data_IF_446772721866
#
_entry.id   IF_446772721866
#
_cell.length_a   1.000
_cell.length_b   1.000
_cell.length_c   1.000
_cell.angle_alpha   90.00
_cell.angle_beta   90.00
_cell.angle_gamma   90.00
#
_symmetry.space_group_name_H-M   'P 1'
#
loop_
_entity.id
_entity.type
_entity.pdbx_description
1 polymer ?
#
# COMPACT_ATOMS: atom_id res chain seq x y z
N UNK A 1 3.54 -21.79 10.45
CA UNK A 1 3.56 -22.13 11.73
C UNK A 1 3.23 -20.78 12.59
N UNK A 2 2.01 -20.84 12.96
CA UNK A 2 1.63 -20.36 14.52
C UNK A 2 0.05 -20.00 14.21
N UNK A 3 -0.57 -21.35 14.71
CA UNK A 3 -1.84 -21.50 14.07
C UNK A 3 -2.55 -21.52 15.74
N UNK A 4 -1.82 -20.18 16.67
CA UNK A 4 -2.31 -20.23 17.84
C UNK A 4 -3.82 -19.30 18.21
N UNK A 5 -4.69 -20.42 18.76
CA UNK A 5 -5.95 -19.97 19.44
C UNK A 5 -7.05 -20.20 18.69
N UNK A 6 -8.15 -21.01 18.41
CA UNK A 6 -9.34 -21.15 18.31
C UNK A 6 -9.21 -22.47 19.17
N UNK A 7 -9.30 -22.24 20.31
CA UNK A 7 -9.17 -23.70 20.98
C UNK A 7 -10.56 -23.47 22.47
N UNK A 8 -11.23 -22.60 22.09
CA UNK A 8 -12.03 -21.80 23.15
C UNK A 8 -13.49 -21.57 23.23
N UNK A 9 -14.22 -22.35 22.42
CA UNK A 9 -15.44 -22.18 22.37
C UNK A 9 -16.26 -23.57 22.05
N UNK A 10 -17.12 -24.16 22.78
CA UNK A 10 -18.25 -24.99 22.97
C UNK A 10 -18.70 -24.73 24.22
N UNK A 11 -19.96 -24.12 23.71
CA UNK A 11 -21.35 -24.34 24.69
C UNK A 11 -22.36 -25.38 24.39
N UNK A 12 -23.11 -25.83 25.59
CA UNK A 12 -24.01 -26.48 25.27
C UNK A 12 -24.74 -26.86 24.21
N UNK A 13 -25.28 -25.97 23.09
CA UNK A 13 -26.35 -26.16 22.53
C UNK A 13 -25.90 -25.76 20.86
N UNK A 14 -25.08 -25.98 20.27
CA UNK A 14 -24.88 -26.20 18.71
C UNK A 14 -23.95 -26.37 18.30
N UNK A 15 -24.25 -27.00 16.87
CA UNK A 15 -22.95 -27.73 16.01
C UNK A 15 -22.31 -26.29 15.76
N UNK A 16 -20.96 -26.50 16.14
CA UNK A 16 -19.67 -25.51 15.45
C UNK A 16 -18.76 -25.35 14.71
N UNK A 17 -19.03 -25.38 13.12
CA UNK A 17 -18.08 -25.93 12.01
C UNK A 17 -16.92 -24.90 12.07
N UNK A 18 -15.57 -25.01 12.23
CA UNK A 18 -14.46 -24.65 12.02
C UNK A 18 -14.36 -25.04 10.60
N UNK A 19 -14.52 -23.85 9.82
CA UNK A 19 -14.13 -23.38 8.43
C UNK A 19 -12.64 -23.32 8.10
N UNK A 20 -11.37 -23.64 8.01
CA UNK A 20 -10.24 -23.14 7.79
C UNK A 20 -9.75 -23.06 6.36
N UNK A 21 -9.56 -21.88 5.66
CA UNK A 21 -9.33 -21.74 3.99
C UNK A 21 -7.74 -21.63 4.02
N UNK A 22 -7.33 -22.23 3.44
CA UNK A 22 -6.15 -22.41 2.53
C UNK A 22 -6.08 -21.84 1.59
N UNK A 23 -5.25 -20.83 1.30
CA UNK A 23 -4.80 -20.24 -0.07
C UNK A 23 -3.36 -21.34 -1.07
N UNK A 24 -3.58 -22.32 -1.58
CA UNK A 24 -3.10 -23.31 -2.25
C UNK A 24 -2.29 -22.34 -3.46
N UNK A 25 -2.42 -21.24 -3.93
CA UNK A 25 -2.23 -20.80 -5.26
C UNK A 25 -0.90 -20.18 -4.76
N UNK A 26 0.20 -20.33 -5.82
CA UNK A 26 1.63 -19.92 -5.46
C UNK A 26 1.40 -18.50 -6.24
N UNK A 27 2.49 -18.13 -5.40
CA UNK A 27 2.77 -16.52 -6.12
C UNK A 27 2.63 -16.49 -7.42
N UNK A 28 2.05 -15.31 -8.17
CA UNK A 28 2.30 -15.16 -9.64
C UNK A 28 3.36 -14.51 -10.04
N UNK A 29 3.91 -14.61 -11.41
CA UNK A 29 4.79 -13.65 -12.02
C UNK A 29 4.83 -11.83 -11.97
N UNK A 30 3.50 -12.00 -11.58
CA UNK A 30 2.89 -10.28 -11.22
C UNK A 30 3.04 -9.79 -10.12
N UNK A 31 3.12 -10.84 -9.17
CA UNK A 31 3.47 -10.47 -7.60
C UNK A 31 4.49 -10.04 -7.59
N UNK A 32 5.54 -11.09 -8.36
CA UNK A 32 6.74 -11.51 -7.94
C UNK A 32 7.28 -10.15 -8.61
N UNK A 33 7.02 -9.69 -9.96
CA UNK A 33 7.73 -8.47 -10.42
C UNK A 33 7.38 -6.75 -9.84
N UNK A 34 6.37 -6.87 -8.70
CA UNK A 34 5.91 -6.02 -7.94
C UNK A 34 6.98 -5.92 -7.26
N UNK A 35 7.39 -7.16 -6.28
CA UNK A 35 8.03 -7.36 -5.19
C UNK A 35 9.27 -6.40 -5.34
N UNK A 36 10.09 -7.29 -6.35
CA UNK A 36 11.43 -6.72 -7.31
C UNK A 36 11.52 -5.37 -7.91
N UNK A 37 9.98 -4.97 -8.44
CA UNK A 37 10.29 -3.02 -8.27
C UNK A 37 10.26 -2.49 -7.08
N UNK A 38 9.53 -3.00 -5.97
CA UNK A 38 9.47 -1.93 -4.98
C UNK A 38 10.78 -2.24 -4.19
N UNK A 39 11.50 -3.28 -4.58
CA UNK A 39 13.06 -3.57 -3.97
C UNK A 39 14.16 -2.81 -4.26
N UNK A 40 13.78 -2.77 -5.80
CA UNK A 40 14.22 -1.98 -6.87
C UNK A 40 14.55 0.04 -6.19
N UNK A 41 13.52 -0.01 -6.08
CA UNK A 41 13.58 1.52 -5.67
C UNK A 41 13.58 2.53 -4.54
N UNK A 42 13.66 0.87 -3.18
CA UNK A 42 14.56 1.15 -2.17
C UNK A 42 15.91 0.81 -1.98
N UNK A 43 16.58 -0.11 -2.82
CA UNK A 43 18.29 0.07 -2.97
C UNK A 43 18.54 1.44 -4.02
N UNK A 44 17.48 1.87 -5.05
CA UNK A 44 18.07 3.13 -5.41
C UNK A 44 18.12 4.32 -4.53
N UNK A 45 17.22 4.21 -3.53
CA UNK A 45 17.35 5.42 -2.86
C UNK A 45 18.03 4.87 -1.89
N UNK A 46 18.56 4.01 -1.21
CA UNK A 46 19.56 3.60 -0.15
C UNK A 46 21.17 3.39 -1.04
N UNK A 47 21.45 3.26 -1.87
CA UNK A 47 22.17 3.04 -2.62
C UNK A 47 23.52 4.03 -2.40
N UNK A 48 24.64 3.82 -2.19
CA UNK A 48 26.10 4.87 -1.61
C UNK A 48 25.96 5.80 -2.78
N UNK A 49 26.43 6.65 -2.86
CA UNK A 49 26.77 7.72 -3.63
C UNK A 49 28.18 7.29 -4.43
N UNK A 50 29.23 6.79 -3.80
CA UNK A 50 30.04 5.27 -4.47
C UNK A 50 29.65 4.68 -5.54
N UNK A 51 28.45 4.02 -5.35
CA UNK A 51 28.09 3.12 -6.56
C UNK A 51 28.00 3.47 -7.75
N UNK A 52 29.55 2.75 -8.53
CA UNK A 52 29.14 3.13 -10.02
C UNK A 52 27.76 3.67 -10.68
N UNK A 53 27.51 4.88 -10.95
CA UNK A 53 26.07 5.24 -11.55
C UNK A 53 26.43 4.18 -13.01
N UNK A 54 27.00 3.87 -13.69
CA UNK A 54 27.44 3.38 -15.45
C UNK A 54 26.45 1.87 -15.06
N UNK A 55 26.58 1.27 -13.93
CA UNK A 55 25.68 0.11 -13.90
C UNK A 55 24.47 -0.16 -13.09
N UNK A 56 23.71 1.04 -12.63
CA UNK A 56 22.71 1.33 -11.46
C UNK A 56 21.78 0.46 -11.44
N UNK A 57 21.32 -0.47 -12.31
CA UNK A 57 20.15 -1.68 -12.53
C UNK A 57 20.77 -3.02 -12.15
N UNK A 58 21.98 -3.21 -12.63
CA UNK A 58 21.88 -4.84 -13.14
C UNK A 58 23.48 -4.81 -12.46
N UNK A 59 24.48 -4.13 -12.17
CA UNK A 59 25.57 -4.74 -11.61
C UNK A 59 25.52 -4.77 -10.21
N UNK A 60 26.79 -5.95 -10.13
CA UNK A 60 26.65 -7.07 -9.25
C UNK A 60 26.46 -6.93 -7.68
N UNK A 61 26.55 -5.65 -7.66
CA UNK A 61 26.68 -5.02 -6.28
C UNK A 61 25.17 -4.31 -6.01
N UNK A 62 24.44 -3.61 -6.94
CA UNK A 62 23.12 -3.66 -6.98
C UNK A 62 22.61 -4.94 -6.46
N UNK A 63 22.62 -6.16 -7.03
CA UNK A 63 22.17 -7.44 -7.10
C UNK A 63 22.03 -7.36 -5.75
N UNK A 64 23.70 -7.37 -5.10
CA UNK A 64 23.43 -7.84 -3.53
C UNK A 64 22.99 -6.86 -2.55
N UNK A 65 23.07 -5.97 -2.93
CA UNK A 65 22.37 -5.16 -1.86
C UNK A 65 20.94 -5.25 -2.00
N UNK A 66 20.13 -4.98 -3.21
CA UNK A 66 18.84 -5.43 -3.05
C UNK A 66 18.58 -6.89 -2.59
N UNK A 67 19.03 -8.00 -2.74
CA UNK A 67 19.14 -9.20 -1.99
C UNK A 67 19.46 -8.84 -0.33
N UNK A 68 20.24 -8.43 0.55
CA UNK A 68 20.25 -7.96 1.14
C UNK A 68 18.96 -7.34 2.13
N UNK A 69 18.46 -6.22 1.60
CA UNK A 69 17.10 -5.34 1.56
C UNK A 69 16.03 -6.15 1.68
N UNK A 70 16.58 -7.20 0.65
CA UNK A 70 14.79 -8.20 0.42
C UNK A 70 14.98 -9.36 1.50
N UNK A 71 16.11 -9.60 2.33
CA UNK A 71 16.38 -10.55 3.37
C UNK A 71 15.70 -9.55 4.90
N UNK A 72 16.19 -8.17 4.56
CA UNK A 72 16.16 -7.45 6.02
C UNK A 72 14.26 -7.20 6.01
N UNK A 73 13.61 -6.90 4.76
CA UNK A 73 12.14 -6.90 4.93
C UNK A 73 11.71 -8.25 5.15
N UNK A 74 12.08 -8.95 4.70
CA UNK A 74 11.15 -10.29 4.58
C UNK A 74 11.43 -10.58 6.46
N UNK A 75 12.52 -10.74 6.73
CA UNK A 75 12.68 -10.53 8.33
C UNK A 75 11.91 -9.87 9.06
N UNK A 76 11.36 -8.91 8.72
CA UNK A 76 10.49 -7.57 9.43
C UNK A 76 9.02 -7.87 8.87
N UNK A 77 8.74 -8.40 7.83
CA UNK A 77 7.61 -8.79 7.50
C UNK A 77 7.02 -9.93 8.78
N UNK A 78 7.91 -11.27 8.74
CA UNK A 78 7.87 -12.19 9.39
C UNK A 78 7.10 -11.83 10.79
N UNK A 79 7.79 -11.15 11.63
CA UNK A 79 7.90 -10.53 12.55
C UNK A 79 6.86 -9.51 12.90
N UNK A 80 6.17 -8.89 11.99
CA UNK A 80 5.43 -8.09 11.89
C UNK A 80 3.75 -8.81 12.05
N UNK A 81 3.49 -10.00 11.19
CA UNK A 81 2.59 -10.67 11.08
C UNK A 81 2.69 -11.69 11.91
N UNK A 82 3.91 -11.96 12.74
CA UNK A 82 3.99 -13.44 13.11
C UNK A 82 3.58 -14.70 12.23
N UNK A 83 4.70 -15.00 11.30
CA UNK A 83 4.36 -16.13 10.38
C UNK A 83 5.63 -16.88 10.25
N UNK A 84 6.16 -17.46 10.33
CA UNK A 84 7.47 -18.54 9.96
C UNK A 84 8.34 -17.77 8.94
N UNK A 85 9.77 -17.68 8.19
CA UNK A 85 10.63 -17.26 7.41
C UNK A 85 9.98 -18.40 6.43
N UNK A 86 9.62 -17.11 4.72
CA UNK A 86 9.29 -17.85 3.85
C UNK A 86 10.50 -17.66 2.92
N UNK A 87 10.38 -18.42 1.55
CA UNK A 87 10.91 -18.33 0.49
C UNK A 87 9.89 -17.39 -0.74
N UNK A 88 10.35 -16.46 -1.80
CA UNK A 88 8.83 -16.04 -2.32
C UNK A 88 8.97 -17.07 -3.52
N UNK A 89 9.89 -18.25 -3.28
CA UNK A 89 9.34 -19.33 -4.71
C UNK A 89 8.22 -20.01 -3.72
N UNK A 90 7.81 -19.95 -2.53
CA UNK A 90 6.80 -21.04 -1.97
C UNK A 90 6.00 -20.11 -1.45
N UNK A 91 5.64 -18.80 -1.49
CA UNK A 91 4.63 -17.73 -0.84
C UNK A 91 3.66 -18.23 -1.82
N UNK A 92 2.16 -18.31 -0.68
CA UNK A 92 1.06 -18.22 -1.12
C UNK A 92 0.56 -16.96 -1.92
N UNK A 93 -0.44 -16.50 -2.60
CA UNK A 93 -0.62 -15.27 -3.31
C UNK A 93 -1.07 -14.13 -2.17
N UNK A 94 -2.09 -14.77 -1.43
CA UNK A 94 -2.52 -13.93 -0.14
C UNK A 94 -1.33 -13.12 0.70
N UNK A 95 -0.34 -14.18 1.00
CA UNK A 95 0.96 -13.70 1.40
C UNK A 95 1.97 -12.82 0.59
N UNK A 96 1.79 -13.13 -0.42
CA UNK A 96 2.45 -12.29 -1.10
C UNK A 96 2.14 -10.53 -1.70
N UNK A 97 0.91 -10.45 -1.38
CA UNK A 97 -0.34 -9.46 -1.55
C UNK A 97 0.20 -8.64 -0.38
N UNK A 98 -0.14 -9.37 0.74
CA UNK A 98 0.50 -8.78 1.92
C UNK A 98 1.87 -8.55 2.00
N UNK A 99 2.87 -8.76 1.77
CA UNK A 99 4.30 -8.42 1.50
C UNK A 99 4.23 -7.09 0.40
N UNK A 100 3.64 -7.66 -0.12
CA UNK A 100 3.82 -6.27 -1.74
C UNK A 100 3.25 -4.90 -0.84
N UNK A 101 2.35 -5.03 0.11
CA UNK A 101 1.57 -4.12 0.48
C UNK A 101 2.20 -3.45 1.43
N UNK A 102 2.92 -4.38 2.38
CA UNK A 102 4.23 -4.21 3.38
C UNK A 102 5.27 -3.32 2.88
N UNK A 103 6.00 -3.24 2.12
CA UNK A 103 6.96 -3.12 0.76
C UNK A 103 6.63 -1.88 0.53
N UNK A 104 5.45 -1.41 0.00
CA UNK A 104 4.95 -0.25 -0.65
C UNK A 104 4.53 0.48 0.67
N UNK A 105 4.13 0.03 2.03
CA UNK A 105 4.07 1.18 3.18
C UNK A 105 4.90 1.28 3.84
N UNK A 106 6.20 0.75 3.85
CA UNK A 106 7.62 1.16 4.00
C UNK A 106 8.02 2.00 3.19
N UNK A 107 7.73 1.92 1.72
CA UNK A 107 8.22 2.99 0.77
C UNK A 107 7.48 4.52 1.60
N UNK A 108 6.07 4.52 1.51
CA UNK A 108 5.68 5.51 1.79
C UNK A 108 6.21 6.28 3.20
N UNK A 109 6.18 5.47 4.34
CA UNK A 109 6.69 5.64 5.58
C UNK A 109 8.06 6.17 5.68
N UNK A 110 8.86 5.80 5.06
CA UNK A 110 10.48 6.71 4.65
C UNK A 110 10.74 7.63 3.68
N UNK A 111 9.45 7.94 2.48
CA UNK A 111 9.56 8.80 1.99
C UNK A 111 10.80 8.46 0.61
N UNK A 112 10.22 7.09 0.32
CA UNK A 112 11.10 6.21 -0.99
C UNK A 112 10.59 6.79 -2.32
N UNK A 113 11.01 7.79 -3.02
CA UNK A 113 10.32 8.25 -4.08
C UNK A 113 10.12 6.98 -5.27
N UNK A 114 9.15 7.34 -6.03
CA UNK A 114 9.04 6.33 -6.94
C UNK A 114 9.63 6.62 -8.76
N UNK A 115 10.16 5.52 -8.92
CA UNK A 115 10.57 6.38 -10.49
C UNK A 115 9.68 5.56 -11.30
N UNK A 116 9.05 4.14 -10.88
CA UNK A 116 8.25 3.43 -11.91
C UNK A 116 7.21 4.53 -11.41
N UNK A 117 6.24 3.93 -12.60
CA UNK A 117 4.61 4.47 -12.26
C UNK A 117 3.80 3.08 -11.11
N UNK A 118 3.10 3.59 -10.52
CA UNK A 118 2.22 3.13 -8.89
C UNK A 118 1.69 1.68 -9.39
N UNK A 119 1.28 1.75 -10.93
CA UNK A 119 0.69 0.50 -11.50
C UNK A 119 1.38 -0.33 -11.44
N UNK A 120 2.59 -0.13 -11.76
CA UNK A 120 3.78 -1.58 -11.79
C UNK A 120 4.10 -1.72 -10.30
N UNK A 121 3.76 -1.32 -9.74
CA UNK A 121 4.50 -1.38 -7.47
C UNK A 121 3.37 -2.13 -6.97
N UNK A 122 1.92 -1.61 -7.62
CA UNK A 122 1.04 -2.22 -6.94
C UNK A 122 -0.11 -2.74 -8.12
N UNK A 123 -1.17 -3.66 -7.30
CA UNK A 123 -2.53 -4.09 -8.22
C UNK A 123 -3.22 -3.86 -7.49
N UNK A 124 -3.07 -3.05 -5.99
CA UNK A 124 -4.69 -2.39 -5.25
C UNK A 124 -4.43 -1.13 -5.14
N UNK A 125 -5.02 -0.58 -6.17
CA UNK A 125 -5.51 0.60 -5.98
C UNK A 125 -6.19 1.30 -4.58
N UNK A 126 -7.06 0.48 -4.59
CA UNK A 126 -7.54 1.11 -3.21
C UNK A 126 -6.87 1.17 -2.18
N UNK A 127 -5.48 -0.09 -1.85
CA UNK A 127 -4.70 0.34 -0.99
C UNK A 127 -3.45 1.43 -0.87
N UNK A 128 -3.49 1.67 -2.25
CA UNK A 128 -2.68 2.67 -2.60
C UNK A 128 -2.88 4.41 -2.51
N UNK A 129 -4.10 4.28 -2.64
CA UNK A 129 -4.91 5.08 -2.64
C UNK A 129 -5.59 5.64 -0.85
N UNK A 130 -5.44 4.38 -0.25
CA UNK A 130 -4.93 4.43 1.31
C UNK A 130 -3.89 5.26 1.57
N UNK A 131 -2.95 4.46 0.89
CA UNK A 131 -1.06 4.86 2.02
C UNK A 131 -1.00 6.54 1.64
N UNK A 132 -1.69 7.05 0.49
CA UNK A 132 -1.69 8.46 -0.08
C UNK A 132 -2.43 8.99 0.86
N UNK A 133 -3.27 8.62 1.27
CA UNK A 133 -4.44 9.62 2.41
C UNK A 133 -3.65 9.42 3.83
N UNK A 134 -3.43 8.15 4.60
CA UNK A 134 -2.33 8.20 5.40
C UNK A 134 -0.80 8.90 5.57
N UNK A 135 -0.39 8.78 4.71
CA UNK A 135 1.21 9.68 4.45
C UNK A 135 0.78 10.94 3.46
N UNK A 136 -0.22 11.39 3.36
CA UNK A 136 -0.51 12.80 2.92
C UNK A 136 0.28 13.38 1.43
N UNK A 137 0.56 11.91 0.94
CA UNK A 137 1.25 12.06 -0.48
C UNK A 137 0.04 12.24 -1.36
N UNK A 138 0.33 13.42 -2.28
CA UNK A 138 -0.70 13.14 -3.88
C UNK A 138 -0.57 11.64 -4.78
N UNK A 139 -1.59 11.31 -4.49
CA UNK A 139 -1.73 10.56 -5.92
C UNK A 139 -1.43 10.48 -7.38
N UNK A 140 -1.28 11.74 -7.47
CA UNK A 140 -0.79 12.06 -8.84
C UNK A 140 0.87 12.40 -8.29
N UNK A 141 1.04 13.24 -8.11
CA UNK A 141 2.54 13.34 -8.17
C UNK A 141 3.72 12.80 -7.44
N UNK A 142 2.75 12.37 -5.99
CA UNK A 142 3.82 12.14 -4.98
C UNK A 142 4.12 12.82 -3.85
N UNK A 143 4.18 13.63 -4.33
CA UNK A 143 4.45 15.40 -3.65
C UNK A 143 3.36 15.63 -2.36
N UNK A 144 3.67 16.01 -1.52
CA UNK A 144 2.87 16.36 -0.46
C UNK A 144 1.84 17.09 -0.29
N UNK A 145 0.38 16.59 -0.19
CA UNK A 145 -0.74 16.77 -0.28
C UNK A 145 -1.65 16.81 0.57
N UNK A 146 -3.47 17.59 0.59
CA UNK A 146 -4.03 17.61 1.16
C UNK A 146 -5.40 16.97 0.77
N UNK A 147 -6.19 16.67 1.51
CA UNK A 147 -7.30 15.16 1.18
C UNK A 147 -8.85 16.43 1.02
N UNK A 148 -8.82 15.85 -0.46
CA UNK A 148 -9.92 16.16 -1.15
C UNK A 148 -11.38 15.48 -0.98
N UNK A 149 -12.14 16.01 -1.14
CA UNK A 149 -13.20 15.14 -0.72
C UNK A 149 -14.16 15.34 -1.82
N UNK A 150 -14.01 14.43 -2.50
CA UNK A 150 -14.81 14.12 -4.02
C UNK A 150 -16.36 14.36 -4.09
N UNK A 151 -16.87 14.27 -3.09
CA UNK A 151 -18.48 14.53 -2.83
C UNK A 151 -18.82 15.79 -2.61
N UNK A 152 -19.47 16.40 -3.03
CA UNK A 152 -19.77 17.61 -2.74
C UNK A 152 -20.08 17.70 -1.55
N UNK A 153 -19.57 18.54 -0.20
CA UNK A 153 -20.58 18.51 1.12
C UNK A 153 -21.68 19.55 1.11
N UNK A 154 -23.34 18.86 0.72
CA UNK A 154 -24.17 19.66 0.07
C UNK A 154 -24.39 20.79 1.31
N UNK A 155 -24.88 21.97 1.07
CA UNK A 155 -24.50 22.99 1.74
C UNK A 155 -25.74 22.97 2.91
N UNK A 156 -25.19 23.18 3.65
CA UNK A 156 -26.01 23.16 5.39
C UNK A 156 -25.48 21.99 6.04
N UNK A 157 -24.28 21.51 5.77
CA UNK A 157 -23.58 20.27 6.76
C UNK A 157 -22.62 21.47 7.43
N UNK A 158 -22.57 21.51 8.56
CA UNK A 158 -21.69 22.01 9.70
C UNK A 158 -20.00 21.46 9.23
N UNK A 159 -19.28 22.08 8.88
CA UNK A 159 -17.41 21.73 8.43
C UNK A 159 -17.14 21.50 9.65
N UNK A 160 -17.30 21.49 10.91
CA UNK A 160 -16.52 21.48 12.24
C UNK A 160 -17.26 19.82 12.65
N UNK A 161 -17.92 19.39 12.09
CA UNK A 161 -18.46 17.66 12.29
C UNK A 161 -18.64 17.25 11.32
N UNK A 162 -17.92 16.83 10.45
CA UNK A 162 -18.08 15.89 8.90
C UNK A 162 -17.62 14.59 9.61
N UNK A 163 -18.42 14.07 8.84
CA UNK A 163 -18.15 12.35 8.81
C UNK A 163 -17.58 11.53 8.01
N UNK A 164 -15.99 11.84 7.34
CA UNK A 164 -15.22 11.38 6.60
C UNK A 164 -15.88 10.03 6.39
N UNK A 165 -16.15 9.16 7.03
CA UNK A 165 -16.90 7.90 6.90
C UNK A 165 -17.35 7.78 5.63
N UNK A 166 -18.41 8.54 5.44
CA UNK A 166 -19.53 8.60 4.10
C UNK A 166 -18.60 9.29 3.05
N UNK A 167 -17.77 9.81 2.83
CA UNK A 167 -17.20 10.55 1.13
C UNK A 167 -16.60 9.45 0.88
N UNK A 168 -16.18 9.69 -0.10
CA UNK A 168 -15.15 9.25 -0.67
C UNK A 168 -13.83 10.47 -0.70
N UNK A 169 -12.78 9.54 -0.53
CA UNK A 169 -11.46 10.76 -0.31
C UNK A 169 -10.51 10.56 -1.47
N UNK A 170 -9.74 11.44 -1.02
CA UNK A 170 -8.49 11.25 -1.90
C UNK A 170 -7.51 12.30 -2.03
N UNK A 171 -5.93 11.96 -1.95
CA UNK A 171 -5.17 13.20 -1.36
C UNK A 171 -4.38 13.39 -2.67
N UNK A 172 -4.49 14.84 -2.54
CA UNK A 172 -4.00 15.44 -3.58
C UNK A 172 -2.82 16.66 -3.50
N UNK A 173 -1.96 16.96 -4.12
CA UNK A 173 -1.32 18.35 -4.00
C UNK A 173 -1.88 19.70 -4.10
N UNK A 174 -1.56 20.52 -3.94
CA UNK A 174 -2.60 21.89 -4.01
C UNK A 174 -2.70 22.35 -5.65
N UNK A 175 -1.32 21.87 -6.55
CA UNK A 175 -2.06 22.28 -7.56
C UNK A 175 -2.94 21.05 -8.25
N UNK A 176 -2.96 20.16 -8.06
CA UNK A 176 -3.34 19.04 -8.23
C UNK A 176 -5.11 18.94 -7.96
N UNK A 177 -5.10 19.81 -6.54
CA UNK A 177 -6.52 19.79 -5.56
C UNK A 177 -7.24 20.92 -6.41
N UNK A 178 -6.52 22.00 -6.89
CA UNK A 178 -7.09 23.50 -7.45
C UNK A 178 -7.45 23.00 -9.08
N UNK A 179 -6.90 21.76 -9.51
CA UNK A 179 -6.99 21.66 -10.51
C UNK A 179 -8.49 21.16 -10.87
N UNK A 180 -8.57 19.68 -10.12
CA UNK A 180 -9.57 19.27 -9.53
C UNK A 180 -10.89 20.14 -9.46
N UNK A 181 -10.52 21.43 -8.68
CA UNK A 181 -12.29 22.05 -8.31
C UNK A 181 -11.66 23.23 -9.99
N UNK A 182 -11.69 23.20 -10.27
CA UNK A 182 -11.67 23.85 -11.86
C UNK A 182 -12.02 23.38 -13.12
N UNK A 183 -12.06 22.10 -13.16
CA UNK A 183 -12.00 21.29 -14.13
C UNK A 183 -13.23 19.90 -13.99
N UNK A 184 -14.08 20.37 -12.52
CA UNK A 184 -14.95 19.12 -12.25
C UNK A 184 -14.54 18.00 -11.94
N UNK A 185 -14.63 17.11 -10.91
CA UNK A 185 -14.22 16.04 -10.21
C UNK A 185 -14.17 14.56 -11.76
N UNK A 186 -15.67 14.95 -12.22
CA UNK A 186 -15.81 13.90 -13.32
C UNK A 186 -14.91 13.80 -14.71
N UNK A 187 -14.16 15.10 -14.89
CA UNK A 187 -13.15 15.44 -15.66
C UNK A 187 -11.53 14.95 -15.29
N UNK A 188 -11.63 15.08 -13.80
CA UNK A 188 -10.44 15.11 -13.57
C UNK A 188 -10.24 13.27 -12.86
N UNK A 189 -10.97 12.69 -12.61
CA UNK A 189 -10.94 11.45 -12.57
C UNK A 189 -10.80 10.50 -14.08
N UNK A 190 -10.99 11.19 -15.18
CA UNK A 190 -11.10 10.71 -16.41
C UNK A 190 -10.01 10.11 -16.63
N UNK A 191 -9.27 11.57 -16.31
CA UNK A 191 -7.42 12.14 -17.26
C UNK A 191 -6.80 11.47 -16.27
N UNK A 192 -7.14 11.33 -14.85
CA UNK A 192 -5.79 10.70 -14.12
C UNK A 192 -6.10 9.14 -13.83
N UNK A 193 -6.94 8.63 -13.91
CA UNK A 193 -7.88 7.49 -14.35
C UNK A 193 -7.35 7.07 -12.73
N UNK A 194 -8.01 7.97 -11.42
CA UNK A 194 -8.21 7.74 -10.15
C UNK A 194 -9.43 8.24 -9.24
N UNK A 195 -10.31 7.45 -8.60
CA UNK A 195 -11.42 8.16 -8.12
C UNK A 195 -11.07 7.75 -6.81
N UNK A 196 -12.35 8.71 -5.49
CA UNK A 196 -11.26 8.29 -4.05
C UNK A 196 -12.23 7.36 -3.90
N UNK A 197 -11.80 7.09 -2.62
CA UNK A 197 -12.11 6.23 -1.49
C UNK A 197 -12.46 5.87 -0.26
N UNK A 198 -13.47 5.18 -0.13
CA UNK A 198 -14.26 5.02 1.55
C UNK A 198 -12.94 4.55 2.25
N UNK A 199 -13.08 5.17 3.70
CA UNK A 199 -12.33 4.39 4.81
C UNK A 199 -13.07 3.80 5.45
N UNK A 200 -13.01 2.79 6.13
CA UNK A 200 -13.51 2.36 7.46
C UNK A 200 -13.49 3.43 8.52
N UNK A 201 -13.77 3.23 9.94
CA UNK A 201 -13.68 3.91 11.19
C UNK A 201 -12.43 3.41 11.44
N UNK A 202 -11.34 2.61 11.57
CA UNK A 202 -10.57 2.59 11.76
C UNK A 202 -9.22 3.04 10.86
N UNK A 203 -9.81 3.19 10.03
CA UNK A 203 -8.86 3.94 8.62
C UNK A 203 -8.55 5.26 8.87
N UNK A 204 -9.96 5.69 9.08
CA UNK A 204 -10.11 7.58 9.20
C UNK A 204 -8.88 7.61 10.76
N UNK A 205 -9.42 6.73 11.74
CA UNK A 205 -9.00 7.13 13.00
C UNK A 205 -7.20 7.23 12.67
N UNK A 206 -7.01 6.31 12.24
CA UNK A 206 -5.44 5.82 11.38
C UNK A 206 -5.07 7.72 10.74
N UNK A 207 -5.52 7.37 10.27
CA UNK A 207 -5.63 8.81 9.43
C UNK A 207 -5.62 10.17 9.89
N UNK A 208 -5.75 10.42 10.83
CA UNK A 208 -6.57 11.48 12.00
C UNK A 208 -7.26 12.90 10.88
N UNK A 209 -8.11 11.74 10.55
CA UNK A 209 -9.50 12.38 9.82
C UNK A 209 -10.19 12.42 11.05
#
# INVERSE_FOLDING_TARGET
>A
MDSSILEKYASADGLVIGVTFFDNRLISAKQQAKIYALLDEITFHTASEEMDFRNKRYGIEFKQEREHIKMALKSSFCNYINIQPFSLANLNQTTAKEFIHYILEFCFRFDIPFHDKWTNLTEDITYFLYLCIKYRKCSITGQSGEIHHVDAIGQGRDRKIYDHTQSRLICLSREMHSKAHQIGWAKFKRLYHLDGIYLNPAQVKECHL
#
